data_IF_495572863830
#
_entry.id   IF_495572863830
#
_cell.length_a   1.000
_cell.length_b   1.000
_cell.length_c   1.000
_cell.angle_alpha   90.00
_cell.angle_beta   90.00
_cell.angle_gamma   90.00
#
_symmetry.space_group_name_H-M   'P 1'
#
loop_
_entity.id
_entity.type
_entity.pdbx_description
1 polymer ?
#
# COMPACT_ATOMS: atom_id res chain seq x y z
N UNK A 1 58.19 -15.87 16.04
CA UNK A 1 57.07 -16.32 15.03
C UNK A 1 55.86 -16.11 15.90
N UNK A 2 55.55 -15.47 17.08
CA UNK A 2 54.24 -15.35 17.98
C UNK A 2 53.18 -14.15 17.54
N UNK A 3 54.15 -13.15 17.22
CA UNK A 3 53.07 -12.29 16.87
C UNK A 3 52.25 -12.24 15.54
N UNK A 4 52.37 -12.93 14.62
CA UNK A 4 51.92 -13.28 13.62
C UNK A 4 50.72 -13.88 13.61
N UNK A 5 50.83 -14.70 14.22
CA UNK A 5 49.56 -16.26 14.21
C UNK A 5 48.53 -15.41 15.81
N UNK A 6 48.79 -14.13 16.34
CA UNK A 6 47.95 -13.82 17.30
C UNK A 6 47.20 -12.42 16.05
N UNK A 7 47.77 -12.08 15.06
CA UNK A 7 47.34 -11.32 14.00
C UNK A 7 46.11 -12.25 13.09
N UNK A 8 46.53 -13.12 12.64
CA UNK A 8 45.85 -14.04 11.63
C UNK A 8 44.51 -14.60 12.13
N UNK A 9 44.46 -14.64 13.61
CA UNK A 9 43.97 -15.27 14.69
C UNK A 9 42.37 -14.18 14.61
N UNK A 10 43.24 -12.64 14.70
CA UNK A 10 41.94 -11.70 15.34
C UNK A 10 41.36 -11.36 13.95
N UNK A 11 41.96 -11.60 12.36
CA UNK A 11 41.59 -11.39 11.27
C UNK A 11 40.67 -12.08 10.84
N UNK A 12 40.28 -13.48 11.29
CA UNK A 12 39.58 -14.30 11.27
C UNK A 12 38.51 -14.21 11.88
N UNK A 13 38.28 -13.56 12.83
CA UNK A 13 37.01 -13.48 13.60
C UNK A 13 36.33 -12.46 13.60
N UNK A 14 37.63 -11.42 12.73
CA UNK A 14 36.29 -10.22 12.18
C UNK A 14 35.89 -10.71 10.99
N UNK A 15 36.64 -11.50 10.11
CA UNK A 15 35.93 -11.79 8.58
C UNK A 15 34.15 -12.60 9.27
N UNK A 16 34.87 -13.34 10.42
CA UNK A 16 33.65 -14.28 10.71
C UNK A 16 32.60 -13.24 11.34
N UNK A 17 32.54 -12.42 11.99
CA UNK A 17 31.72 -11.23 12.01
C UNK A 17 31.38 -10.51 11.50
N UNK A 18 31.88 -10.26 9.82
CA UNK A 18 31.16 -9.27 8.87
C UNK A 18 30.33 -10.45 8.32
N UNK A 19 30.67 -11.79 8.20
CA UNK A 19 29.98 -13.04 7.44
C UNK A 19 28.53 -12.83 7.90
N UNK A 20 29.09 -12.76 9.49
CA UNK A 20 27.41 -13.09 10.10
C UNK A 20 26.53 -11.85 10.02
N UNK A 21 26.92 -10.80 10.01
CA UNK A 21 26.34 -9.43 10.32
C UNK A 21 25.74 -9.81 8.47
N UNK A 22 26.37 -9.83 7.57
CA UNK A 22 25.80 -10.09 6.32
C UNK A 22 24.65 -10.74 5.83
N UNK A 23 24.83 -12.09 5.94
CA UNK A 23 23.56 -12.96 6.27
C UNK A 23 22.22 -12.69 7.40
N UNK A 24 22.12 -11.31 8.28
CA UNK A 24 21.07 -11.28 9.20
C UNK A 24 20.50 -9.60 8.34
N UNK A 25 21.65 -9.36 7.17
CA UNK A 25 20.67 -7.97 6.33
C UNK A 25 20.15 -8.82 5.18
N UNK A 26 20.75 -9.82 4.72
CA UNK A 26 19.85 -10.52 3.78
C UNK A 26 18.93 -11.45 3.86
N UNK A 27 18.56 -11.93 5.38
CA UNK A 27 17.37 -12.72 6.09
C UNK A 27 16.17 -12.06 6.62
N UNK A 28 16.19 -10.31 6.25
CA UNK A 28 15.46 -9.26 6.80
C UNK A 28 14.36 -8.83 5.68
N UNK A 29 14.80 -9.32 4.38
CA UNK A 29 13.94 -8.92 3.13
C UNK A 29 12.72 -10.11 2.77
N UNK A 30 12.26 -10.28 3.81
CA UNK A 30 10.88 -11.11 3.42
C UNK A 30 10.29 -10.10 3.14
N UNK A 31 9.94 -9.62 2.12
CA UNK A 31 8.70 -8.44 2.07
C UNK A 31 7.56 -9.09 1.87
N UNK A 32 6.44 -8.70 2.81
CA UNK A 32 5.40 -9.52 3.22
C UNK A 32 4.75 -8.88 1.78
N UNK A 33 4.71 -9.20 0.40
CA UNK A 33 4.25 -8.99 -0.40
C UNK A 33 2.48 -9.23 -0.34
N UNK A 34 1.75 -10.02 0.88
CA UNK A 34 0.52 -9.71 1.19
C UNK A 34 0.22 -9.47 2.04
N UNK A 35 0.62 -8.06 2.69
CA UNK A 35 -0.15 -7.22 3.66
C UNK A 35 -0.43 -5.94 2.69
N UNK A 36 0.12 -5.65 1.67
CA UNK A 36 0.12 -4.15 1.25
C UNK A 36 -1.43 -3.79 1.00
N UNK A 37 -1.21 -2.97 1.76
CA UNK A 37 -3.20 -2.12 1.93
C UNK A 37 -3.83 -1.58 0.52
N UNK A 38 -2.28 -1.23 -0.12
CA UNK A 38 -2.55 -0.72 -1.80
C UNK A 38 -2.69 -1.34 -2.95
N UNK A 39 -2.10 -2.86 -2.82
CA UNK A 39 -2.65 -3.62 -3.63
C UNK A 39 -3.59 -4.55 -3.86
N UNK A 40 -3.65 -4.67 -5.03
CA UNK A 40 -4.81 -5.68 -5.51
C UNK A 40 -6.56 -4.84 -5.85
N UNK A 41 -6.37 -3.52 -6.29
CA UNK A 41 -7.37 -2.51 -6.43
C UNK A 41 -7.60 -3.02 -8.33
N UNK A 42 -8.92 -3.48 -8.21
CA UNK A 42 -9.36 -3.37 -9.78
C UNK A 42 -10.78 -2.68 -9.60
N UNK A 43 -11.44 -2.23 -9.14
CA UNK A 43 -12.60 -1.98 -9.27
C UNK A 43 -12.58 -0.58 -10.09
N UNK A 44 -11.62 0.10 -10.85
CA UNK A 44 -11.53 1.48 -11.66
C UNK A 44 -13.33 1.78 -12.70
N UNK A 45 -13.85 0.35 -13.33
CA UNK A 45 -14.13 0.66 -14.37
C UNK A 45 -15.38 -0.65 -13.85
N UNK A 46 -15.77 -0.89 -12.72
CA UNK A 46 -16.88 -1.62 -12.15
C UNK A 46 -17.55 -0.88 -12.05
N UNK A 47 -19.15 -1.01 -11.51
CA UNK A 47 -19.97 -0.80 -11.29
C UNK A 47 -20.23 -0.58 -9.59
N UNK A 48 -21.43 0.59 -9.48
CA UNK A 48 -21.24 0.46 -7.66
C UNK A 48 -22.00 -0.62 -7.14
N UNK A 49 -22.83 -1.75 -7.87
CA UNK A 49 -23.09 -2.69 -7.40
C UNK A 49 -22.12 -3.80 -6.90
N UNK A 50 -20.97 -3.36 -7.87
CA UNK A 50 -20.04 -4.64 -7.93
C UNK A 50 -18.84 -3.97 -6.36
N UNK A 51 -18.59 -2.17 -6.46
CA UNK A 51 -18.11 -2.36 -5.71
C UNK A 51 -19.00 -2.51 -3.82
N UNK A 52 -20.45 -2.20 -3.92
CA UNK A 52 -21.05 -2.31 -2.60
C UNK A 52 -20.63 -4.23 -1.75
N UNK A 53 -20.01 -5.22 -3.37
CA UNK A 53 -19.71 -6.21 -2.85
C UNK A 53 -18.09 -6.99 -2.79
N UNK A 54 -17.61 -6.16 -2.98
CA UNK A 54 -16.20 -5.95 -3.07
C UNK A 54 -15.90 -6.35 -1.49
N UNK A 55 -14.44 -6.54 -1.46
CA UNK A 55 -13.73 -6.69 0.00
C UNK A 55 -13.24 -5.09 0.24
N UNK A 56 -12.99 -4.97 1.95
CA UNK A 56 -12.52 -3.77 2.14
C UNK A 56 -11.23 -3.58 1.92
N UNK A 57 -10.01 -4.73 1.46
CA UNK A 57 -9.17 -4.35 0.70
C UNK A 57 -9.03 -4.16 -0.92
N UNK A 58 -9.89 -4.58 -1.67
CA UNK A 58 -10.04 -3.98 -2.75
C UNK A 58 -10.44 -2.60 -3.04
N UNK A 59 -11.55 -2.84 -2.09
CA UNK A 59 -11.53 -1.16 -1.98
C UNK A 59 -10.98 -0.16 -2.30
N UNK A 60 -9.86 -0.23 -0.86
CA UNK A 60 -9.33 0.47 -0.48
C UNK A 60 -7.65 0.85 -0.97
N UNK A 61 -7.20 -0.33 -2.14
CA UNK A 61 -6.63 -0.55 -2.80
C UNK A 61 -6.62 0.38 -4.41
N UNK A 62 -8.34 0.31 -4.47
CA UNK A 62 -8.66 1.14 -5.61
C UNK A 62 -9.14 2.83 -5.23
N UNK A 63 -9.01 2.60 -4.02
CA UNK A 63 -9.06 4.34 -3.95
C UNK A 63 -7.51 4.83 -3.65
N UNK A 64 -6.60 3.90 -3.38
CA UNK A 64 -5.16 4.05 -3.25
C UNK A 64 -4.63 4.55 -4.47
N UNK A 65 -5.30 3.66 -5.88
CA UNK A 65 -4.55 4.38 -7.45
C UNK A 65 -5.80 5.35 -7.70
N UNK A 66 -6.70 5.59 -7.65
CA UNK A 66 -6.69 7.20 -7.36
C UNK A 66 -6.62 8.39 -6.88
N UNK A 67 -6.33 8.29 -5.34
CA UNK A 67 -5.55 9.09 -5.25
C UNK A 67 -4.15 9.69 -5.33
N UNK A 68 -3.09 8.18 -5.87
CA UNK A 68 -2.21 8.44 -6.29
C UNK A 68 -2.14 8.84 -7.79
N UNK A 69 -3.19 9.36 -8.26
CA UNK A 69 -3.29 10.00 -9.56
C UNK A 69 -3.71 11.51 -9.52
N UNK A 70 -4.63 11.51 -8.47
CA UNK A 70 -4.99 13.41 -8.06
C UNK A 70 -3.74 14.20 -7.54
N UNK A 71 -2.92 13.25 -6.76
CA UNK A 71 -2.30 14.03 -5.49
C UNK A 71 -1.24 13.18 -5.92
N UNK A 72 -0.05 13.16 -6.79
CA UNK A 72 1.39 13.01 -7.02
C UNK A 72 2.06 13.33 -5.97
N UNK A 73 3.41 12.91 -5.82
CA UNK A 73 3.86 12.77 -4.82
C UNK A 73 3.84 13.06 -2.94
N UNK A 74 2.70 12.44 -2.67
CA UNK A 74 2.47 12.72 -1.47
C UNK A 74 2.98 11.19 -0.57
N UNK A 75 2.87 11.31 0.40
CA UNK A 75 3.98 10.32 1.45
C UNK A 75 3.01 8.74 1.38
N UNK A 76 3.06 7.56 1.36
CA UNK A 76 2.37 6.22 1.35
C UNK A 76 1.03 6.67 2.90
N UNK A 77 1.70 7.23 3.87
CA UNK A 77 1.10 7.47 5.00
C UNK A 77 -0.26 8.72 4.57
N UNK A 78 0.16 9.66 4.13
CA UNK A 78 -0.77 10.72 3.51
C UNK A 78 -1.85 9.89 2.31
N UNK A 79 -1.03 8.89 1.59
CA UNK A 79 -2.21 8.25 0.54
C UNK A 79 -2.85 7.10 1.14
N UNK A 80 -2.53 6.69 1.82
CA UNK A 80 -3.65 5.92 2.82
C UNK A 80 -4.36 7.01 3.68
N UNK A 81 -4.49 7.64 4.03
CA UNK A 81 -5.42 8.63 4.82
C UNK A 81 -6.69 9.30 4.12
N UNK A 82 -6.10 9.72 3.12
CA UNK A 82 -7.00 10.47 1.87
C UNK A 82 -7.75 8.92 0.97
N UNK A 83 -7.37 8.06 0.70
CA UNK A 83 -7.36 6.49 -0.11
C UNK A 83 -9.11 6.08 1.55
N UNK A 84 -8.60 5.95 2.40
CA UNK A 84 -9.84 5.81 3.28
C UNK A 84 -10.68 6.56 3.75
N UNK A 85 -10.44 8.28 3.48
CA UNK A 85 -11.96 9.08 3.22
C UNK A 85 -12.82 8.80 2.02
N UNK A 86 -11.73 9.03 1.07
CA UNK A 86 -12.70 8.46 -0.51
C UNK A 86 -13.36 7.23 -0.40
N UNK A 87 -12.69 6.17 0.40
CA UNK A 87 -13.50 4.94 0.25
C UNK A 87 -14.95 5.38 1.50
N UNK A 88 -14.49 6.00 2.02
CA UNK A 88 -15.56 5.97 2.97
C UNK A 88 -16.98 7.12 2.17
N UNK A 89 -16.54 8.19 1.76
CA UNK A 89 -17.67 8.59 1.06
C UNK A 89 -18.34 7.99 -0.28
N UNK A 90 -17.53 7.02 -0.96
CA UNK A 90 -18.06 6.37 -2.03
C UNK A 90 -19.34 5.46 -1.25
N UNK A 91 -18.44 4.71 -0.35
CA UNK A 91 -19.66 3.88 1.07
C UNK A 91 -21.01 4.63 1.16
N UNK A 92 -20.79 5.70 2.12
CA UNK A 92 -21.75 6.47 2.34
C UNK A 92 -22.37 6.83 1.27
N UNK A 93 -22.17 7.73 0.15
CA UNK A 93 -22.86 7.72 -0.80
C UNK A 93 -23.88 7.25 -1.54
N UNK A 94 -23.20 5.55 -1.62
CA UNK A 94 -23.86 4.50 -1.94
C UNK A 94 -24.84 3.84 -0.88
N UNK A 95 -24.72 4.07 0.40
CA UNK A 95 -25.35 3.23 0.85
C UNK A 95 -27.15 3.02 1.20
N UNK A 96 -27.65 1.82 0.97
CA UNK A 96 -28.45 1.80 1.45
C UNK A 96 -29.54 1.74 0.10
N UNK A 97 -29.33 2.62 -1.07
CA UNK A 97 -29.88 2.86 -2.38
C UNK A 97 -29.34 2.52 -3.32
N UNK A 98 -30.15 1.72 -4.41
CA UNK A 98 -29.92 0.81 -5.68
C UNK A 98 -29.97 1.81 -6.60
N UNK A 99 -30.06 3.16 -6.43
CA UNK A 99 -30.21 4.18 -7.52
C UNK A 99 -28.99 4.28 -8.24
N UNK A 100 -28.07 4.33 -7.09
CA UNK A 100 -26.56 4.47 -8.55
C UNK A 100 -26.04 3.47 -8.62
N UNK A 101 -26.72 2.23 -8.52
CA UNK A 101 -25.64 0.69 -8.74
C UNK A 101 -25.37 0.14 -10.29
N UNK A 102 -26.14 1.45 -11.59
CA UNK A 102 -25.57 1.30 -12.33
C UNK A 102 -24.62 2.14 -12.74
N UNK A 103 -24.07 3.27 -11.86
CA UNK A 103 -23.29 3.91 -12.33
C UNK A 103 -21.86 3.33 -11.62
N UNK A 104 -21.00 4.19 -12.76
CA UNK A 104 -19.43 3.67 -12.53
C UNK A 104 -18.73 4.18 -10.84
N UNK A 105 -18.05 3.19 -10.86
CA UNK A 105 -16.93 3.74 -9.22
C UNK A 105 -16.23 5.14 -9.75
N UNK A 106 -15.36 4.89 -10.95
CA UNK A 106 -15.10 6.24 -10.84
C UNK A 106 -15.57 7.56 -11.39
N UNK A 107 -16.91 7.39 -11.59
CA UNK A 107 -18.03 8.24 -11.29
C UNK A 107 -18.29 8.85 -9.86
N UNK A 108 -18.66 8.06 -9.13
CA UNK A 108 -18.67 8.57 -7.43
C UNK A 108 -17.57 8.78 -6.65
N UNK A 109 -16.53 8.31 -7.59
CA UNK A 109 -15.43 8.83 -6.68
C UNK A 109 -14.90 9.96 -7.22
N UNK A 110 -14.64 10.45 -8.64
CA UNK A 110 -14.47 11.72 -8.73
C UNK A 110 -15.89 12.43 -7.82
N UNK A 111 -16.80 12.48 -8.04
CA UNK A 111 -17.71 13.01 -6.94
C UNK A 111 -17.21 13.59 -5.66
N UNK A 112 -17.00 12.32 -5.30
CA UNK A 112 -16.23 12.20 -3.74
C UNK A 112 -15.08 13.27 -3.51
N UNK A 113 -14.18 13.06 -4.37
CA UNK A 113 -13.14 14.00 -4.52
C UNK A 113 -13.25 15.31 -4.50
N UNK A 114 -14.15 15.66 -5.23
CA UNK A 114 -15.06 17.03 -5.32
C UNK A 114 -14.44 17.46 -4.21
N UNK A 115 -16.19 16.85 -3.29
CA UNK A 115 -16.72 17.05 -1.58
C UNK A 115 -15.49 17.51 -0.96
N UNK A 116 -14.29 16.28 -0.76
CA UNK A 116 -13.59 16.40 -0.45
C UNK A 116 -12.31 17.21 -0.74
N UNK A 117 -12.05 18.33 -1.77
CA UNK A 117 -11.62 18.63 -1.91
C UNK A 117 -9.95 18.40 -2.54
N UNK A 118 -9.90 16.94 -2.84
CA UNK A 118 -9.18 16.33 -3.68
C UNK A 118 -8.77 16.58 -5.22
N UNK A 119 -8.48 18.27 -5.44
CA UNK A 119 -8.13 18.84 -6.85
C UNK A 119 -6.50 18.75 -7.08
#
# INVERSE_FOLDING_TARGET
MFFIIHRIKKDKELEKQISNSTEIYQNNQYFDVSNEWYVGGNLHQSKIREWKSATNENKMATCADFIMKMKPNISLNEAKYYALNLKNCIDETTYGSDYTDQERVTQIASTCAVVLGYN
#
